data_IF_691851985313
#
_entry.id   IF_691851985313
#
_cell.length_a   1.000
_cell.length_b   1.000
_cell.length_c   1.000
_cell.angle_alpha   90.00
_cell.angle_beta   90.00
_cell.angle_gamma   90.00
#
_symmetry.space_group_name_H-M   'P 1'
#
loop_
_entity.id
_entity.type
_entity.pdbx_description
1 polymer ?
#
# COMPACT_ATOMS: atom_id res chain seq x y z
N UNK A 1 15.77 -32.51 -1.51
CA UNK A 1 14.73 -33.15 -1.28
C UNK A 1 14.71 -31.93 0.00
N UNK A 2 14.06 -30.85 -0.18
CA UNK A 2 13.50 -29.94 0.72
C UNK A 2 12.09 -29.73 0.67
N UNK A 3 11.33 -30.43 0.84
CA UNK A 3 10.08 -30.26 0.46
C UNK A 3 8.80 -30.14 1.46
N UNK A 4 9.23 -29.49 2.47
CA UNK A 4 8.26 -29.27 3.15
C UNK A 4 8.15 -27.76 3.71
N UNK A 5 7.64 -26.57 3.53
CA UNK A 5 7.84 -25.73 3.41
C UNK A 5 7.52 -25.53 5.48
N UNK A 6 7.29 -26.50 5.78
CA UNK A 6 7.02 -26.88 7.43
C UNK A 6 8.20 -25.44 8.52
N UNK A 7 9.37 -25.99 7.76
CA UNK A 7 10.77 -24.68 8.63
C UNK A 7 9.75 -23.37 8.25
N UNK A 8 9.17 -22.59 7.40
CA UNK A 8 8.80 -21.51 7.00
C UNK A 8 7.59 -21.16 8.41
N UNK A 9 6.80 -22.37 7.82
CA UNK A 9 5.66 -22.21 9.09
C UNK A 9 5.63 -22.32 10.54
N UNK A 10 6.77 -23.04 10.54
CA UNK A 10 6.95 -23.09 11.95
C UNK A 10 7.63 -21.97 12.62
N UNK A 11 8.43 -21.09 12.02
CA UNK A 11 9.36 -20.00 11.78
C UNK A 11 8.36 -19.30 12.24
N UNK A 12 7.42 -18.39 10.90
CA UNK A 12 6.34 -17.69 11.05
C UNK A 12 5.46 -17.94 12.80
N UNK A 13 5.19 -18.85 12.75
CA UNK A 13 4.34 -19.31 14.09
C UNK A 13 4.95 -18.74 15.36
N UNK A 14 6.47 -19.60 15.31
CA UNK A 14 7.63 -18.96 16.62
C UNK A 14 7.34 -17.36 16.79
N UNK A 15 7.55 -16.93 15.45
CA UNK A 15 7.60 -15.28 15.11
C UNK A 15 6.65 -14.88 15.78
N UNK A 16 5.18 -15.16 15.59
CA UNK A 16 3.90 -14.41 16.24
C UNK A 16 3.92 -14.68 17.16
N UNK A 17 4.65 -15.14 18.29
CA UNK A 17 4.55 -14.90 19.54
C UNK A 17 5.34 -14.01 20.18
N UNK A 18 5.99 -12.93 19.21
CA UNK A 18 6.65 -11.91 19.88
C UNK A 18 6.57 -10.65 18.91
N UNK A 19 6.28 -10.88 18.05
CA UNK A 19 6.57 -9.78 16.60
C UNK A 19 5.04 -9.58 16.51
N UNK A 20 4.64 -8.74 15.88
CA UNK A 20 2.93 -7.81 15.18
C UNK A 20 2.48 -8.31 14.16
N UNK A 21 1.07 -8.93 13.93
CA UNK A 21 0.55 -9.33 12.85
C UNK A 21 1.60 -8.62 11.27
N UNK A 22 1.24 -7.31 11.36
CA UNK A 22 2.32 -6.65 10.69
C UNK A 22 3.33 -6.83 10.14
N UNK A 23 4.66 -7.14 10.91
CA UNK A 23 5.78 -7.90 10.72
C UNK A 23 5.83 -8.92 10.15
N UNK A 24 4.61 -10.39 10.66
CA UNK A 24 4.64 -11.19 10.06
C UNK A 24 3.97 -11.22 8.74
N UNK A 25 2.94 -10.16 8.42
CA UNK A 25 2.89 -9.90 6.90
C UNK A 25 4.44 -9.42 6.39
N UNK A 26 4.84 -8.72 6.88
CA UNK A 26 6.34 -8.55 5.88
C UNK A 26 7.42 -10.06 5.69
N UNK A 27 7.54 -10.64 6.77
CA UNK A 27 8.04 -11.65 7.03
C UNK A 27 7.75 -12.32 5.75
N UNK A 28 6.44 -12.86 5.63
CA UNK A 28 5.83 -13.83 4.49
C UNK A 28 5.63 -13.19 3.05
N UNK A 29 6.42 -12.01 2.96
CA UNK A 29 6.25 -11.08 1.87
C UNK A 29 7.71 -11.08 1.11
N UNK A 30 8.69 -11.39 2.43
CA UNK A 30 10.04 -11.83 1.93
C UNK A 30 10.45 -13.52 1.30
N UNK A 31 9.47 -14.10 2.07
CA UNK A 31 9.54 -15.12 2.05
C UNK A 31 9.36 -15.65 0.33
N UNK A 32 7.83 -15.02 0.32
CA UNK A 32 7.89 -14.68 -1.25
C UNK A 32 8.39 -14.48 -2.31
N UNK A 33 9.06 -12.76 -2.04
CA UNK A 33 10.34 -12.15 -2.65
C UNK A 33 11.16 -12.81 -3.23
N UNK A 34 11.78 -14.07 -2.33
CA UNK A 34 12.63 -14.86 -2.48
C UNK A 34 12.87 -15.97 -3.17
N UNK A 35 11.77 -16.17 -3.27
CA UNK A 35 11.30 -17.35 -4.05
C UNK A 35 11.93 -18.93 -3.51
N UNK A 36 11.37 -18.69 -1.82
CA UNK A 36 11.80 -19.68 -0.76
C UNK A 36 10.86 -20.65 -0.74
N UNK A 37 9.52 -19.81 -0.88
CA UNK A 37 8.50 -21.10 -0.58
C UNK A 37 8.17 -22.24 -1.66
N UNK A 38 8.13 -23.16 -1.45
CA UNK A 38 7.61 -24.39 -2.32
C UNK A 38 6.02 -24.13 -2.90
N UNK A 39 5.65 -24.32 -1.77
CA UNK A 39 4.25 -24.11 -2.01
C UNK A 39 3.60 -22.72 -1.28
N UNK A 40 3.66 -21.64 -1.66
CA UNK A 40 3.14 -20.20 -1.00
C UNK A 40 1.77 -20.31 -0.03
N UNK A 41 0.87 -21.58 -0.91
CA UNK A 41 -1.10 -21.38 -0.66
C UNK A 41 -0.91 -22.35 0.64
N UNK A 42 0.21 -23.01 0.92
CA UNK A 42 0.14 -23.92 1.73
C UNK A 42 0.48 -23.24 3.01
N UNK A 43 2.07 -22.25 2.90
CA UNK A 43 2.23 -21.80 4.00
C UNK A 43 1.09 -20.28 4.38
N UNK A 44 0.28 -19.86 3.61
CA UNK A 44 -0.42 -19.16 3.99
C UNK A 44 -1.72 -19.72 4.49
N UNK A 45 -1.92 -20.96 4.10
CA UNK A 45 -3.12 -21.59 4.92
C UNK A 45 -3.19 -21.66 6.16
N UNK A 46 -1.79 -21.94 6.57
CA UNK A 46 -1.49 -22.26 7.95
C UNK A 46 -0.99 -21.07 8.56
N UNK A 47 -0.64 -19.97 8.35
CA UNK A 47 -0.22 -18.91 8.71
C UNK A 47 -1.23 -17.87 9.29
N UNK A 48 -2.53 -17.74 8.03
CA UNK A 48 -2.64 -16.68 7.49
C UNK A 48 -3.58 -15.92 8.73
N UNK A 49 -4.04 -17.01 9.69
CA UNK A 49 -4.57 -16.36 11.34
C UNK A 49 -3.93 -15.33 12.21
N UNK A 50 -2.35 -15.48 12.10
CA UNK A 50 -1.97 -15.16 12.74
C UNK A 50 -1.11 -13.76 12.17
N UNK A 51 -1.32 -13.89 10.82
CA UNK A 51 -1.27 -12.23 9.38
C UNK A 51 -2.22 -11.50 10.20
N UNK A 52 -3.38 -12.34 10.26
CA UNK A 52 -4.82 -11.42 10.22
C UNK A 52 -5.10 -10.91 11.57
N UNK A 53 -4.15 -10.95 12.40
CA UNK A 53 -4.65 -10.77 13.90
C UNK A 53 -5.12 -9.09 14.26
N UNK A 54 -4.20 -8.62 13.86
CA UNK A 54 -4.97 -7.07 13.71
C UNK A 54 -5.90 -6.39 13.13
N UNK A 55 -6.17 -7.02 12.06
CA UNK A 55 -6.78 -6.55 11.06
C UNK A 55 -8.23 -6.24 10.83
N UNK A 56 -9.60 -6.66 12.24
CA UNK A 56 -10.10 -6.66 12.54
C UNK A 56 -10.25 -5.08 13.31
N UNK A 57 -9.31 -5.22 14.45
CA UNK A 57 -9.28 -4.16 14.50
C UNK A 57 -9.09 -2.68 13.71
N UNK A 58 -7.96 -2.90 13.29
CA UNK A 58 -7.58 -2.10 11.99
C UNK A 58 -8.78 -1.71 11.23
N UNK A 59 -9.12 -2.56 10.58
CA UNK A 59 -10.71 -2.06 10.14
C UNK A 59 -11.62 -0.81 10.69
N UNK A 60 -12.07 -1.90 11.86
CA UNK A 60 -12.72 -1.04 12.84
C UNK A 60 -12.06 0.41 13.33
N UNK A 61 -11.22 0.59 13.31
CA UNK A 61 -10.71 2.38 14.02
C UNK A 61 -10.39 2.61 12.44
N UNK A 62 -10.10 2.25 11.02
CA UNK A 62 -10.26 3.41 10.19
C UNK A 62 -11.90 4.08 9.49
N UNK A 63 -12.70 2.80 10.06
CA UNK A 63 -13.66 3.06 9.37
C UNK A 63 -14.62 3.27 10.24
N UNK A 64 -14.14 3.74 12.02
CA UNK A 64 -14.89 4.11 12.77
C UNK A 64 -15.85 4.27 13.03
N UNK A 65 -16.14 2.70 12.91
CA UNK A 65 -16.98 1.70 13.43
C UNK A 65 -16.58 0.59 14.56
N UNK A 66 -17.07 0.20 15.94
CA UNK A 66 -16.60 -0.51 16.71
C UNK A 66 -17.44 -1.14 17.18
N UNK A 67 -18.75 -1.77 16.33
CA UNK A 67 -19.76 -2.88 16.24
C UNK A 67 -19.41 -3.55 14.90
N UNK A 68 -19.19 -3.09 13.86
CA UNK A 68 -18.33 -3.99 12.58
C UNK A 68 -17.48 -5.15 13.24
N UNK A 69 -18.33 -6.58 12.69
CA UNK A 69 -17.99 -7.77 12.51
C UNK A 69 -17.66 -7.98 11.10
N UNK A 70 -16.84 -9.08 11.21
CA UNK A 70 -15.99 -9.25 9.87
C UNK A 70 -16.26 -11.06 10.01
N UNK A 71 -16.78 -11.73 9.00
CA UNK A 71 -16.11 -13.12 8.69
C UNK A 71 -15.14 -13.51 8.51
N UNK A 72 -14.81 -14.74 8.68
CA UNK A 72 -13.27 -15.62 8.26
C UNK A 72 -12.96 -15.00 7.08
N UNK A 73 -13.80 -15.12 6.06
CA UNK A 73 -13.77 -14.85 4.62
C UNK A 73 -12.99 -13.73 4.30
N UNK A 74 -13.68 -12.54 5.01
CA UNK A 74 -13.65 -11.09 4.67
C UNK A 74 -12.26 -10.76 5.51
N UNK A 75 -11.86 -11.54 6.88
CA UNK A 75 -10.35 -10.95 7.61
C UNK A 75 -9.28 -11.53 6.43
N UNK A 76 -9.36 -12.87 6.10
CA UNK A 76 -8.28 -13.27 4.59
C UNK A 76 -8.22 -12.51 3.61
N UNK A 77 -9.39 -12.39 2.98
CA UNK A 77 -9.40 -11.23 1.89
C UNK A 77 -8.80 -9.62 2.13
N UNK A 78 -8.67 -9.16 3.34
CA UNK A 78 -7.93 -7.99 4.07
C UNK A 78 -7.00 -7.73 4.54
N UNK A 79 -6.59 -9.01 5.00
CA UNK A 79 -5.34 -9.65 5.13
C UNK A 79 -4.22 -10.21 3.62
N UNK A 80 -4.96 -10.50 2.59
CA UNK A 80 -4.54 -10.70 1.13
C UNK A 80 -4.45 -9.24 0.23
N UNK A 81 -5.18 -8.47 1.22
CA UNK A 81 -5.05 -6.83 0.22
C UNK A 81 -3.97 -6.31 1.10
N UNK A 82 -3.86 -6.52 2.28
CA UNK A 82 -2.56 -5.66 2.44
C UNK A 82 -1.06 -6.62 2.35
N UNK A 83 -1.04 -7.85 2.20
CA UNK A 83 0.35 -8.79 1.31
C UNK A 83 0.24 -8.06 0.41
N UNK A 84 -0.70 -7.85 -0.40
CA UNK A 84 -0.69 -7.33 -1.79
C UNK A 84 -0.01 -5.92 -2.04
N UNK A 85 -0.74 -5.39 -1.26
CA UNK A 85 0.38 -3.85 -1.11
C UNK A 85 1.40 -3.77 -1.15
N UNK A 86 1.93 -4.66 0.36
CA UNK A 86 3.49 -4.75 0.67
C UNK A 86 3.96 -5.55 -0.71
N UNK A 87 3.81 -6.40 -1.61
CA UNK A 87 4.54 -6.86 -2.79
C UNK A 87 4.72 -5.67 -3.73
N UNK A 88 3.44 -5.02 -3.93
CA UNK A 88 3.46 -4.12 -4.93
C UNK A 88 4.41 -2.74 -4.97
N UNK A 89 4.98 -2.18 -3.36
CA UNK A 89 6.01 -1.58 -3.05
C UNK A 89 6.87 -2.06 -3.17
N UNK A 90 7.28 -3.82 -4.11
CA UNK A 90 8.33 -4.33 -4.14
C UNK A 90 8.41 -4.55 -5.93
N UNK A 91 7.45 -3.75 -6.57
CA UNK A 91 7.16 -3.69 -7.78
C UNK A 91 6.66 -5.85 -7.94
N UNK A 92 5.79 -6.31 -7.07
CA UNK A 92 5.57 -7.36 -7.48
C UNK A 92 3.99 -7.50 -7.11
N UNK A 93 3.77 -8.90 -7.56
CA UNK A 93 1.68 -8.91 -7.40
C UNK A 93 1.28 -10.59 -6.68
N UNK A 94 0.81 -10.65 -6.05
CA UNK A 94 -0.10 -12.00 -5.81
C UNK A 94 0.10 -13.23 -7.17
N UNK A 95 -0.81 -12.40 -7.73
CA UNK A 95 -0.92 -12.78 -8.85
C UNK A 95 0.16 -13.90 -10.00
N UNK A 96 1.48 -13.45 -9.39
CA UNK A 96 2.70 -13.92 -9.53
C UNK A 96 3.30 -15.40 -8.88
N UNK A 97 2.36 -15.30 -7.78
CA UNK A 97 2.42 -17.17 -6.96
C UNK A 97 1.32 -17.65 -7.07
N UNK A 98 2.24 -18.89 -7.82
CA UNK A 98 0.66 -20.08 -8.25
C UNK A 98 0.01 -20.50 -6.62
N UNK A 99 -1.35 -21.09 -7.25
CA UNK A 99 -1.49 -21.67 -6.17
C UNK A 99 -2.35 -20.59 -4.81
N UNK A 100 -1.46 -18.83 -4.92
CA UNK A 100 -1.47 -17.80 -4.05
C UNK A 100 -3.69 -17.78 -4.09
N UNK A 101 -4.06 -17.39 -3.08
CA UNK A 101 -5.10 -16.93 -3.20
C UNK A 101 -5.62 -15.56 -3.73
N UNK A 102 -6.35 -14.95 -4.19
CA UNK A 102 -6.40 -13.50 -4.50
C UNK A 102 -7.10 -12.93 -3.76
N UNK A 103 -7.05 -11.34 -3.86
CA UNK A 103 -7.87 -10.14 -3.40
C UNK A 103 -9.54 -10.81 -4.15
N UNK A 104 -10.08 -10.72 -3.60
CA UNK A 104 -11.72 -10.82 -4.44
C UNK A 104 -12.28 -9.33 -4.15
N UNK A 105 -13.05 -8.97 -4.87
CA UNK A 105 -13.89 -7.64 -4.72
C UNK A 105 -14.96 -7.41 -4.43
N UNK A 106 -15.66 -8.73 -4.21
CA UNK A 106 -17.16 -9.07 -4.02
C UNK A 106 -17.76 -9.05 -2.88
N UNK A 107 -16.88 -9.34 -1.65
CA UNK A 107 -17.50 -9.47 -0.35
C UNK A 107 -17.41 -8.84 0.80
N UNK A 108 -16.61 -7.32 1.09
CA UNK A 108 -16.05 -6.46 1.48
C UNK A 108 -16.70 -5.00 1.13
N UNK A 109 -18.11 -4.71 2.23
CA UNK A 109 -18.72 -3.88 1.75
C UNK A 109 -18.45 -2.52 1.82
N UNK A 110 -17.09 -2.14 2.23
CA UNK A 110 -16.13 -1.13 2.67
C UNK A 110 -14.62 -1.19 2.38
N UNK A 111 -14.44 -1.97 0.90
CA UNK A 111 -12.93 -1.99 0.40
C UNK A 111 -12.77 -0.61 0.09
N UNK A 112 -13.36 0.37 -1.04
CA UNK A 112 -13.10 1.61 -1.47
C UNK A 112 -12.76 2.29 -0.18
N UNK A 113 -13.91 2.65 0.78
CA UNK A 113 -13.73 3.24 1.88
C UNK A 113 -12.38 3.24 2.79
N UNK A 114 -11.85 1.69 3.10
CA UNK A 114 -10.86 1.51 3.69
C UNK A 114 -9.53 2.13 2.49
N UNK A 115 -9.69 1.76 1.42
CA UNK A 115 -8.34 1.89 0.09
C UNK A 115 -8.71 3.62 -0.13
N UNK A 116 -9.48 4.15 0.01
CA UNK A 116 -9.89 5.50 0.17
C UNK A 116 -9.33 6.39 1.22
N UNK A 117 -9.55 5.74 2.78
CA UNK A 117 -9.26 6.36 4.06
C UNK A 117 -7.39 5.88 4.03
N UNK A 118 -6.93 4.98 3.48
CA UNK A 118 -5.36 4.86 3.65
C UNK A 118 -5.18 5.41 2.53
N UNK A 119 -5.37 5.93 1.40
CA UNK A 119 -4.65 6.78 0.14
C UNK A 119 -4.96 8.68 0.82
N UNK A 120 -5.89 8.61 1.63
CA UNK A 120 -6.04 10.00 2.50
C UNK A 120 -5.09 10.23 3.71
N UNK A 121 -4.72 9.18 4.57
CA UNK A 121 -3.70 9.02 5.56
C UNK A 121 -2.26 9.06 5.24
N UNK A 122 -1.71 9.83 4.22
CA UNK A 122 -0.57 10.60 4.28
C UNK A 122 -0.12 11.21 5.35
N UNK A 123 0.53 11.80 5.88
CA UNK A 123 1.35 12.87 6.91
C UNK A 123 0.86 14.12 6.22
N UNK A 124 -0.21 14.69 6.46
CA UNK A 124 -0.55 16.00 5.88
C UNK A 124 0.45 17.05 6.50
N UNK A 125 1.18 17.27 7.34
CA UNK A 125 2.32 17.66 7.95
C UNK A 125 3.42 17.89 7.46
N UNK A 126 3.33 16.51 7.23
CA UNK A 126 5.01 15.79 6.39
C UNK A 126 5.10 16.81 4.93
N UNK A 127 3.73 15.92 4.22
CA UNK A 127 3.62 16.57 2.71
C UNK A 127 3.87 17.98 2.66
N UNK A 128 3.08 18.94 3.58
CA UNK A 128 3.07 20.23 3.63
C UNK A 128 4.81 21.19 3.94
N UNK A 129 5.10 20.44 4.51
CA UNK A 129 6.67 20.93 4.69
C UNK A 129 7.29 20.48 3.71
N UNK A 130 7.28 19.04 2.83
CA UNK A 130 8.24 18.84 1.65
C UNK A 130 7.75 19.71 0.55
N UNK A 131 6.50 20.00 0.44
CA UNK A 131 5.79 20.67 -0.74
C UNK A 131 6.12 22.39 -0.36
N UNK A 132 6.33 23.17 0.90
CA UNK A 132 7.51 24.41 0.97
C UNK A 132 8.75 24.54 0.55
N UNK A 133 9.19 23.52 0.56
CA UNK A 133 11.01 23.08 0.31
C UNK A 133 10.95 22.64 -1.25
N UNK A 134 10.03 22.04 -1.81
CA UNK A 134 9.99 22.06 -2.90
C UNK A 134 9.54 23.60 -4.02
N UNK A 135 8.63 24.17 -3.55
CA UNK A 135 8.32 25.68 -3.61
C UNK A 135 9.60 26.65 -4.10
N UNK A 136 10.08 26.36 -2.62
CA UNK A 136 10.79 27.29 -2.59
C UNK A 136 12.19 26.83 -3.28
N UNK A 137 12.54 25.63 -4.32
CA UNK A 137 13.55 25.56 -4.87
C UNK A 137 13.22 25.21 -6.13
N UNK A 138 11.75 25.45 -6.45
CA UNK A 138 11.67 25.79 -7.93
C UNK A 138 12.33 26.95 -8.75
N UNK A 139 12.72 26.72 -10.14
CA UNK A 139 13.47 27.67 -10.41
C UNK A 139 12.12 28.79 -11.47
N UNK A 140 12.46 30.13 -11.65
CA UNK A 140 11.36 31.22 -12.01
C UNK A 140 10.69 30.44 -13.23
N UNK A 141 11.26 29.90 -13.93
CA UNK A 141 10.21 29.18 -14.97
C UNK A 141 9.09 28.53 -14.56
N UNK A 142 9.75 27.14 -13.55
CA UNK A 142 8.92 26.33 -13.18
C UNK A 142 7.85 26.49 -12.39
N UNK A 143 8.21 27.66 -11.52
CA UNK A 143 7.38 28.44 -10.68
C UNK A 143 6.13 29.19 -11.31
N UNK A 144 6.18 29.60 -12.55
CA UNK A 144 5.12 30.10 -13.34
C UNK A 144 4.60 29.44 -13.81
N UNK A 145 4.95 28.11 -14.16
CA UNK A 145 4.06 26.72 -14.88
C UNK A 145 3.17 26.43 -13.58
N UNK A 146 3.54 25.88 -12.46
CA UNK A 146 3.06 25.75 -11.08
C UNK A 146 2.12 26.23 -10.82
N UNK A 147 2.62 28.18 -10.72
CA UNK A 147 1.38 29.49 -10.29
C UNK A 147 -0.32 29.29 -10.90
N UNK A 148 0.51 28.79 -12.74
CA UNK A 148 -0.39 28.86 -13.75
C UNK A 148 -1.61 27.26 -13.61
N UNK A 149 -0.82 26.14 -12.75
CA UNK A 149 -1.70 24.95 -13.17
C UNK A 149 -2.26 25.31 -11.73
N UNK A 150 -1.78 25.85 -10.69
CA UNK A 150 -2.68 25.94 -9.24
C UNK A 150 -3.87 26.74 -9.29
N UNK A 151 -3.63 28.09 -10.18
CA UNK A 151 -4.96 28.98 -9.91
C UNK A 151 -5.43 28.52 -11.04
N UNK A 152 -5.41 27.68 -11.88
CA UNK A 152 -6.74 26.94 -12.90
C UNK A 152 -7.45 26.07 -11.68
N UNK A 153 -6.98 25.13 -10.82
CA UNK A 153 -7.67 24.50 -10.19
C UNK A 153 -8.14 25.00 -9.18
N UNK A 154 -7.91 26.35 -8.59
CA UNK A 154 -8.22 26.92 -7.11
C UNK A 154 -9.45 27.69 -8.17
N UNK A 155 -9.54 28.08 -9.62
CA UNK A 155 -10.66 28.91 -10.23
C UNK A 155 -11.58 27.80 -10.62
N UNK A 156 -11.03 26.15 -10.28
CA UNK A 156 -12.22 25.64 -10.66
C UNK A 156 -12.67 25.35 -12.19
N UNK A 157 -11.34 25.93 -13.06
CA UNK A 157 -11.53 25.81 -14.44
C UNK A 157 -11.21 24.53 -15.34
N UNK A 158 -10.83 23.78 -14.79
CA UNK A 158 -10.62 22.78 -15.14
C UNK A 158 -9.04 22.81 -16.26
N UNK A 159 -9.06 21.79 -16.83
CA UNK A 159 -8.11 21.65 -18.15
C UNK A 159 -6.44 20.67 -17.91
N UNK A 160 -6.15 20.70 -19.50
CA UNK A 160 -5.07 19.66 -19.55
C UNK A 160 -4.11 20.62 -20.39
N UNK A 161 -3.19 20.06 -19.22
CA UNK A 161 -1.23 20.80 -19.61
C UNK A 161 -0.79 20.19 -19.86
N UNK A 162 0.18 20.43 -20.85
CA UNK A 162 1.22 20.13 -21.41
C UNK A 162 2.52 20.34 -20.87
N UNK A 163 3.67 19.58 -20.22
CA UNK A 163 4.38 20.37 -20.00
C UNK A 163 5.60 19.74 -20.81
N UNK A 164 6.04 20.60 -21.71
CA UNK A 164 7.55 20.44 -22.91
C UNK A 164 8.69 20.83 -22.06
N UNK A 165 9.67 20.10 -22.07
CA UNK A 165 11.31 20.40 -21.38
C UNK A 165 12.00 19.82 -21.97
N UNK A 166 13.10 20.05 -22.59
CA UNK A 166 14.73 18.94 -22.85
C UNK A 166 14.83 17.95 -21.66
N UNK A 167 15.46 16.98 -21.85
CA UNK A 167 15.97 16.09 -20.87
C UNK A 167 17.22 17.30 -20.35
N UNK A 168 16.79 16.79 -18.53
CA UNK A 168 17.60 17.53 -17.45
C UNK A 168 16.65 18.62 -17.06
N UNK A 169 15.42 18.84 -17.27
CA UNK A 169 15.21 20.47 -17.14
C UNK A 169 13.99 20.27 -15.98
N UNK A 170 14.74 19.60 -14.89
CA UNK A 170 13.42 19.06 -13.77
C UNK A 170 12.19 18.93 -14.05
N UNK A 171 11.74 18.66 -15.05
CA UNK A 171 10.20 18.44 -15.40
C UNK A 171 9.66 17.36 -13.87
N UNK A 172 10.25 15.94 -13.58
CA UNK A 172 9.56 15.45 -12.41
C UNK A 172 9.84 16.28 -11.12
N UNK A 173 10.52 17.09 -10.87
CA UNK A 173 10.60 17.97 -10.22
C UNK A 173 9.51 18.30 -9.83
N UNK A 174 8.98 19.12 -10.88
CA UNK A 174 7.98 20.08 -11.02
C UNK A 174 6.33 19.25 -10.83
N UNK A 175 6.36 18.26 -11.31
CA UNK A 175 5.69 17.13 -10.81
C UNK A 175 5.32 16.40 -9.95
N UNK A 176 6.53 16.60 -8.71
CA UNK A 176 6.66 16.09 -7.43
C UNK A 176 6.25 17.26 -6.89
N UNK A 177 6.12 18.46 -6.99
CA UNK A 177 5.52 19.85 -6.10
C UNK A 177 4.53 19.83 -6.58
N UNK A 178 3.85 19.06 -7.86
CA UNK A 178 2.09 19.56 -8.41
C UNK A 178 1.28 18.36 -7.09
N UNK A 179 2.04 17.46 -6.91
CA UNK A 179 1.26 16.19 -6.59
C UNK A 179 1.23 15.96 -4.83
N UNK A 180 2.68 17.13 -4.33
CA UNK A 180 2.19 17.74 -3.05
C UNK A 180 1.27 18.79 -2.38
N UNK A 181 0.98 19.75 -3.10
CA UNK A 181 -0.25 20.59 -3.56
C UNK A 181 -1.47 19.98 -3.16
#
# INVERSE_FOLDING_TARGET
>A
MLNDDKDYIDGLIEQSHWATAHELRITFVHLLLQESLSMPSMVWEKCWSYLSDDILYTIRKNLNDQELQLDEKQIKNYCLLEVEKLLQHRGKSLFYYDGMPRVTDLDIPSLDDVLIHEELRYDKHALAEEHDRLISALTEDQKRVYETIVSSVEANRGGVFFLYGHGGTGKTYLWKTLSAY
#
